data_IF_203688862750
#
_entry.id   IF_203688862750
#
_cell.length_a   1.000
_cell.length_b   1.000
_cell.length_c   1.000
_cell.angle_alpha   90.00
_cell.angle_beta   90.00
_cell.angle_gamma   90.00
#
_symmetry.space_group_name_H-M   'P 1'
#
loop_
_entity.id
_entity.type
_entity.pdbx_description
1 polymer ?
#
# COMPACT_ATOMS: atom_id res chain seq x y z
N UNK A 1 -3.69 -3.44 -19.99
CA UNK A 1 -2.79 -3.57 -18.51
C UNK A 1 -3.77 -2.93 -17.41
N UNK A 2 -4.14 -4.02 -16.61
CA UNK A 2 -4.54 -3.28 -14.71
C UNK A 2 -3.70 -3.06 -13.73
N UNK A 3 -3.76 -1.82 -13.33
CA UNK A 3 -2.49 -1.42 -12.21
C UNK A 3 -2.66 -2.37 -11.39
N UNK A 4 -1.89 -3.36 -10.99
CA UNK A 4 -1.64 -3.89 -9.94
C UNK A 4 -0.17 -3.70 -8.70
N UNK A 5 -0.75 -4.23 -7.71
CA UNK A 5 -0.25 -3.56 -6.34
C UNK A 5 0.55 -4.79 -5.50
N UNK A 6 1.79 -5.15 -5.59
CA UNK A 6 2.02 -6.67 -4.51
C UNK A 6 3.13 -5.36 -4.16
N UNK A 7 3.70 -6.50 -2.65
CA UNK A 7 5.14 -6.26 -1.65
C UNK A 7 5.77 -7.46 -2.12
N UNK A 8 7.37 -7.28 -1.79
CA UNK A 8 7.99 -8.14 -1.28
C UNK A 8 7.91 -8.76 -0.17
N UNK A 9 7.44 -7.97 1.14
CA UNK A 9 7.69 -8.59 2.09
C UNK A 9 6.47 -9.61 2.79
N UNK A 10 5.23 -9.61 1.80
CA UNK A 10 4.25 -10.86 1.83
C UNK A 10 3.40 -11.10 0.88
N UNK A 11 2.72 -12.17 0.47
CA UNK A 11 1.38 -11.85 -0.73
C UNK A 11 0.32 -11.59 -0.08
N UNK A 12 -0.81 -11.63 -0.92
CA UNK A 12 -1.91 -10.90 -1.02
C UNK A 12 -2.51 -11.95 0.22
N UNK A 13 -3.37 -11.28 0.99
CA UNK A 13 -4.00 -12.19 2.26
C UNK A 13 -3.01 -12.95 2.73
N UNK A 14 -1.87 -12.52 3.25
CA UNK A 14 -1.18 -13.22 4.14
C UNK A 14 -0.47 -12.67 5.15
N UNK A 15 -0.22 -12.84 6.17
CA UNK A 15 0.45 -12.07 7.28
C UNK A 15 1.65 -10.93 7.15
N UNK A 16 0.87 -9.60 7.28
CA UNK A 16 2.30 -8.81 7.73
C UNK A 16 3.05 -9.10 8.96
N UNK A 17 4.20 -9.31 8.04
CA UNK A 17 5.61 -8.94 8.95
C UNK A 17 5.48 -8.15 10.50
N UNK A 18 5.56 -8.82 11.58
CA UNK A 18 5.86 -7.79 12.56
C UNK A 18 6.45 -6.78 12.85
N UNK A 19 7.65 -6.47 11.92
CA UNK A 19 8.31 -5.41 11.56
C UNK A 19 7.57 -4.35 11.21
N UNK A 20 6.71 -3.94 10.61
CA UNK A 20 6.02 -3.59 10.18
C UNK A 20 4.58 -3.39 10.30
N UNK A 21 4.33 -3.84 11.52
CA UNK A 21 2.81 -3.77 12.82
C UNK A 21 3.53 -2.80 14.28
N UNK A 22 2.74 -2.35 14.90
CA UNK A 22 3.03 -1.51 16.42
C UNK A 22 3.87 -2.65 16.75
N UNK A 23 3.67 -3.98 17.50
CA UNK A 23 4.79 -4.81 17.83
C UNK A 23 5.99 -4.42 17.12
N UNK A 24 6.29 -3.96 16.16
CA UNK A 24 7.90 -4.02 15.28
C UNK A 24 8.34 -2.62 15.39
N UNK A 25 8.76 -2.32 14.47
CA UNK A 25 9.47 -1.05 13.83
C UNK A 25 8.26 0.04 13.89
N UNK A 26 7.13 -0.40 13.25
CA UNK A 26 5.87 0.73 12.97
C UNK A 26 6.48 1.46 11.95
N UNK A 27 7.49 0.89 11.01
CA UNK A 27 8.08 1.11 9.56
C UNK A 27 6.79 0.56 8.93
N UNK A 28 6.79 1.81 6.96
CA UNK A 28 5.84 1.46 5.92
C UNK A 28 6.55 -0.24 5.51
N UNK A 29 5.53 -0.76 4.73
CA UNK A 29 6.12 -2.41 4.04
C UNK A 29 6.43 -0.98 2.57
N UNK A 30 7.40 -2.52 1.72
CA UNK A 30 8.18 -1.97 0.76
C UNK A 30 6.67 -2.31 -0.14
N UNK A 31 6.47 -1.26 -1.41
CA UNK A 31 5.33 -1.80 -1.99
C UNK A 31 6.04 -1.47 -3.66
N UNK A 32 5.74 -2.05 -4.39
CA UNK A 32 5.61 -2.03 -6.20
C UNK A 32 4.07 -2.24 -6.75
N UNK A 33 4.53 -1.17 -7.39
CA UNK A 33 3.03 -1.43 -8.63
C UNK A 33 3.64 -1.17 -10.09
N UNK A 34 2.79 -1.88 -10.85
CA UNK A 34 3.16 -1.72 -12.32
C UNK A 34 1.57 -1.81 -12.93
N UNK A 35 1.58 -1.80 -14.13
CA UNK A 35 0.56 -1.69 -15.48
C UNK A 35 -0.45 -0.10 -15.43
N UNK A 36 0.49 0.55 -14.67
CA UNK A 36 0.05 2.30 -14.94
C UNK A 36 -0.38 2.64 -16.20
N UNK A 37 -1.61 3.09 -16.23
CA UNK A 37 -1.41 4.04 -17.84
C UNK A 37 -0.08 4.58 -18.47
N UNK A 38 -0.20 4.61 -19.45
CA UNK A 38 1.00 5.66 -19.97
C UNK A 38 1.25 7.59 -19.59
N UNK A 39 -0.02 7.54 -19.57
CA UNK A 39 0.09 8.97 -19.65
C UNK A 39 -0.34 9.42 -17.71
N UNK A 40 0.25 8.26 -16.53
CA UNK A 40 -0.44 8.70 -15.07
C UNK A 40 0.69 10.22 -15.12
N UNK A 41 0.64 10.83 -14.19
CA UNK A 41 0.92 12.07 -14.25
C UNK A 41 1.41 11.73 -12.50
N UNK A 42 0.72 11.19 -12.04
CA UNK A 42 0.75 10.98 -10.16
C UNK A 42 0.21 9.89 -9.81
N UNK A 43 0.35 8.82 -8.59
CA UNK A 43 0.04 7.33 -8.14
C UNK A 43 -0.99 8.34 -6.66
N UNK A 44 -1.82 7.55 -5.80
CA UNK A 44 -2.20 7.89 -4.42
C UNK A 44 -1.98 5.99 -4.00
N UNK A 45 -1.72 6.33 -3.49
CA UNK A 45 -1.84 4.77 -2.03
C UNK A 45 -2.31 5.39 -0.50
N UNK A 46 -3.89 4.73 -0.80
CA UNK A 46 -4.68 4.45 0.72
C UNK A 46 -4.51 3.15 1.28
N UNK A 47 -4.13 2.75 2.29
CA UNK A 47 -3.96 1.91 3.07
C UNK A 47 -5.16 2.02 4.27
N UNK A 48 -6.00 1.46 3.65
CA UNK A 48 -7.44 0.91 5.01
C UNK A 48 -7.53 -0.22 5.91
N UNK A 49 -7.97 -0.26 7.17
CA UNK A 49 -8.13 -1.10 7.35
C UNK A 49 -9.75 -1.61 7.80
N UNK A 50 -10.83 -2.07 6.96
CA UNK A 50 -12.13 -1.84 7.64
C UNK A 50 -12.68 -2.99 8.65
N UNK A 51 -11.71 -3.45 9.08
CA UNK A 51 -11.95 -4.44 10.35
C UNK A 51 -12.22 -3.49 12.28
N UNK A 52 -11.26 -2.38 11.37
CA UNK A 52 -11.14 -1.89 12.86
C UNK A 52 -12.41 -1.38 14.24
N UNK A 53 -12.16 -1.03 14.87
CA UNK A 53 -13.36 -1.60 15.97
C UNK A 53 -14.75 -0.47 15.64
N UNK A 54 -14.30 0.52 14.79
CA UNK A 54 -15.01 1.89 15.48
C UNK A 54 -15.65 2.35 13.42
N UNK A 55 -15.40 1.00 12.44
CA UNK A 55 -15.30 1.20 11.57
C UNK A 55 -13.74 1.52 10.69
N UNK A 56 -13.88 1.71 9.23
CA UNK A 56 -13.16 2.01 8.45
C UNK A 56 -11.81 3.50 9.06
N UNK A 57 -10.72 2.15 9.35
CA UNK A 57 -9.73 3.55 9.95
C UNK A 57 -8.63 3.34 8.80
N UNK A 58 -8.35 4.71 8.21
CA UNK A 58 -7.27 4.71 6.77
C UNK A 58 -5.84 4.99 7.86
N UNK A 59 -4.73 4.00 7.66
CA UNK A 59 -3.54 4.08 8.62
C UNK A 59 -2.58 5.03 7.42
N UNK A 60 -2.80 5.10 6.18
CA UNK A 60 -2.04 6.08 5.52
C UNK A 60 -2.42 6.55 4.17
N UNK A 61 -2.62 8.08 4.10
CA UNK A 61 -2.66 8.43 2.77
C UNK A 61 -1.63 9.17 2.15
N UNK A 62 -0.77 8.60 1.01
CA UNK A 62 -0.16 9.14 -0.06
C UNK A 62 -0.81 9.84 -1.41
N UNK A 63 -0.09 10.91 -1.22
CA UNK A 63 -0.49 11.34 -2.49
C UNK A 63 0.52 11.98 -3.59
N UNK A 64 0.46 12.54 -4.87
CA UNK A 64 1.38 12.93 -5.62
C UNK A 64 2.96 12.37 -5.48
N UNK A 65 2.67 11.31 -5.68
CA UNK A 65 3.49 10.22 -6.30
C UNK A 65 4.03 10.30 -7.70
N UNK A 66 5.08 10.79 -7.84
CA UNK A 66 5.73 10.93 -9.56
C UNK A 66 4.83 9.11 -9.97
N UNK A 67 4.33 9.68 -11.06
CA UNK A 67 3.98 8.10 -11.79
C UNK A 67 5.25 7.88 -13.14
N UNK A 68 5.59 6.52 -12.78
CA UNK A 68 6.95 6.11 -13.58
C UNK A 68 6.18 5.96 -15.21
N UNK A 69 7.47 6.52 -16.05
CA UNK A 69 6.96 6.53 -17.59
C UNK A 69 7.90 5.24 -18.01
#
# INVERSE_FOLDING_TARGET
MALQVSSPAFAEAQTIPIKYTCDGENISPPLEWNGQPKDTKSVAIICDDPDAPSGTFTHWVLYDIAGHT
#
